data_IF_325542235878
#
_entry.id   IF_325542235878
#
_cell.length_a   1.000
_cell.length_b   1.000
_cell.length_c   1.000
_cell.angle_alpha   90.00
_cell.angle_beta   90.00
_cell.angle_gamma   90.00
#
_symmetry.space_group_name_H-M   'P 1'
#
loop_
_entity.id
_entity.type
_entity.pdbx_description
1 polymer ?
#
# COMPACT_ATOMS: atom_id res chain seq x y z
N UNK A 1 0.52 -65.74 -17.37
CA UNK A 1 1.48 -64.98 -16.60
C UNK A 1 2.28 -63.81 -17.22
N UNK A 2 1.77 -63.46 -18.05
CA UNK A 2 2.34 -61.99 -18.55
C UNK A 2 1.17 -60.40 -18.10
N UNK A 3 0.20 -60.67 -17.71
CA UNK A 3 -0.74 -60.14 -17.53
C UNK A 3 -0.87 -59.62 -15.91
N UNK A 4 -0.24 -59.85 -15.16
CA UNK A 4 0.06 -59.68 -13.63
C UNK A 4 1.01 -59.15 -13.72
N UNK A 5 2.44 -59.29 -14.32
CA UNK A 5 3.67 -58.52 -14.40
C UNK A 5 2.97 -56.47 -15.09
N UNK A 6 2.34 -56.93 -15.80
CA UNK A 6 1.80 -55.58 -16.34
C UNK A 6 0.61 -54.51 -15.56
N UNK A 7 0.32 -55.11 -14.71
CA UNK A 7 -1.13 -54.55 -13.57
C UNK A 7 0.12 -54.00 -12.49
N UNK A 8 1.60 -54.73 -12.24
CA UNK A 8 2.24 -54.01 -11.08
C UNK A 8 2.75 -53.29 -11.39
N UNK A 9 3.59 -52.78 -12.98
CA UNK A 9 4.05 -51.61 -13.16
C UNK A 9 3.08 -50.57 -13.16
N UNK A 10 1.58 -50.64 -13.89
CA UNK A 10 0.76 -49.37 -13.75
C UNK A 10 0.28 -49.25 -12.31
N UNK A 11 0.67 -49.65 -11.07
CA UNK A 11 0.50 -49.21 -9.96
C UNK A 11 1.68 -48.93 -9.55
N UNK A 12 3.16 -49.12 -9.76
CA UNK A 12 3.78 -48.93 -9.27
C UNK A 12 4.21 -47.29 -9.94
N UNK A 13 3.90 -47.16 -10.99
CA UNK A 13 3.76 -45.84 -11.99
C UNK A 13 2.39 -44.43 -11.48
N UNK A 14 1.20 -45.24 -11.00
CA UNK A 14 0.61 -44.56 -10.51
C UNK A 14 1.24 -43.66 -9.14
N UNK A 15 1.56 -44.60 -8.04
CA UNK A 15 2.95 -44.51 -6.96
C UNK A 15 3.52 -43.45 -6.38
N UNK A 16 4.10 -43.23 -7.87
CA UNK A 16 5.38 -42.16 -8.33
C UNK A 16 4.73 -40.84 -8.15
N UNK A 17 3.64 -41.23 -9.41
CA UNK A 17 2.74 -39.89 -9.62
C UNK A 17 2.21 -39.16 -7.92
N UNK A 18 2.08 -39.98 -7.60
CA UNK A 18 0.87 -39.67 -6.67
C UNK A 18 2.10 -39.20 -5.27
N UNK A 19 3.20 -39.36 -5.38
CA UNK A 19 4.51 -38.95 -4.39
C UNK A 19 4.49 -37.52 -5.32
N UNK A 20 5.14 -37.59 -6.32
CA UNK A 20 5.32 -36.22 -7.03
C UNK A 20 4.21 -35.18 -7.06
N UNK A 21 3.54 -35.55 -7.08
CA UNK A 21 2.06 -34.65 -6.98
C UNK A 21 2.19 -33.63 -5.17
N UNK A 22 2.38 -34.82 -4.93
CA UNK A 22 2.21 -34.28 -3.36
C UNK A 22 3.36 -33.43 -2.75
N UNK A 23 4.56 -33.93 -3.79
CA UNK A 23 5.38 -33.35 -3.76
C UNK A 23 5.69 -32.00 -3.79
N UNK A 24 5.27 -31.91 -5.11
CA UNK A 24 5.07 -30.48 -6.23
C UNK A 24 4.23 -29.82 -5.08
N UNK A 25 2.86 -29.97 -4.53
CA UNK A 25 1.80 -29.45 -3.92
C UNK A 25 2.66 -28.60 -2.78
N UNK A 26 3.57 -29.95 -1.82
CA UNK A 26 3.65 -29.20 -0.32
C UNK A 26 5.06 -28.22 -0.96
N UNK A 27 5.67 -28.06 -1.90
CA UNK A 27 6.53 -27.46 -2.45
C UNK A 27 6.01 -26.43 -2.77
N UNK A 28 4.94 -26.12 -3.42
CA UNK A 28 4.32 -24.96 -4.18
C UNK A 28 3.40 -24.44 -2.43
N UNK A 29 3.08 -25.09 -1.05
CA UNK A 29 2.56 -24.56 -0.39
C UNK A 29 3.50 -23.82 0.47
N UNK A 30 4.96 -24.73 1.15
CA UNK A 30 5.94 -24.21 1.34
C UNK A 30 6.08 -22.65 0.85
N UNK A 31 6.44 -22.68 -0.06
CA UNK A 31 6.81 -21.44 -1.09
C UNK A 31 5.85 -20.26 -0.84
N UNK A 32 4.88 -20.84 -0.57
CA UNK A 32 3.30 -19.53 -0.84
C UNK A 32 3.29 -19.16 1.24
N UNK A 33 3.84 -19.85 1.92
CA UNK A 33 3.69 -20.02 3.31
C UNK A 33 4.97 -19.05 3.82
N UNK A 34 6.32 -19.30 3.34
CA UNK A 34 7.27 -18.57 2.75
C UNK A 34 7.38 -17.22 2.73
N UNK A 35 6.67 -16.61 1.51
CA UNK A 35 6.18 -15.44 0.71
C UNK A 35 5.14 -15.03 1.76
N UNK A 36 4.41 -15.52 2.16
CA UNK A 36 3.20 -14.93 3.07
C UNK A 36 3.95 -14.54 4.62
N UNK A 37 4.87 -15.51 4.92
CA UNK A 37 5.40 -15.16 6.22
C UNK A 37 7.13 -13.78 6.06
N UNK A 38 7.45 -13.46 5.15
CA UNK A 38 8.17 -12.97 4.28
C UNK A 38 7.73 -11.24 4.18
N UNK A 39 6.18 -11.69 3.36
CA UNK A 39 5.51 -10.48 3.59
C UNK A 39 4.87 -9.53 4.74
N UNK A 40 4.59 -10.58 6.08
CA UNK A 40 3.83 -9.88 7.49
C UNK A 40 5.45 -9.60 7.95
N UNK A 41 6.60 -10.05 7.09
CA UNK A 41 7.89 -9.55 8.79
C UNK A 41 8.24 -8.13 8.05
N UNK A 42 7.92 -7.91 6.73
CA UNK A 42 8.49 -6.20 6.12
C UNK A 42 8.10 -5.29 7.18
N UNK A 43 7.07 -5.69 7.85
CA UNK A 43 6.51 -4.48 9.05
C UNK A 43 8.46 -4.56 9.68
N UNK A 44 9.21 -5.08 9.94
CA UNK A 44 10.49 -5.01 11.04
C UNK A 44 11.62 -4.21 9.66
N UNK A 45 12.13 -3.46 9.70
CA UNK A 45 13.31 -3.19 8.98
C UNK A 45 13.85 -2.46 9.92
N UNK A 46 15.17 -1.45 9.48
CA UNK A 46 16.36 -1.17 9.91
C UNK A 46 15.98 -0.40 11.33
N UNK A 47 15.16 0.24 11.47
CA UNK A 47 14.90 1.27 12.91
C UNK A 47 14.11 0.44 13.56
N UNK A 48 13.50 -1.04 13.73
CA UNK A 48 12.86 -1.81 14.30
C UNK A 48 14.29 -2.07 15.02
N UNK A 49 15.21 -2.84 14.32
CA UNK A 49 16.41 -3.28 14.67
C UNK A 49 17.05 -2.46 15.97
N UNK A 50 17.42 -0.80 15.73
CA UNK A 50 17.76 -0.08 16.25
C UNK A 50 16.99 -0.17 17.49
N UNK A 51 15.63 0.20 17.98
CA UNK A 51 14.97 0.62 18.71
C UNK A 51 14.98 -0.55 19.80
N UNK A 52 14.76 -2.02 19.00
CA UNK A 52 15.03 -2.82 20.22
C UNK A 52 16.40 -3.26 20.60
N UNK A 53 17.90 -2.57 19.80
CA UNK A 53 19.14 -2.62 20.77
C UNK A 53 18.69 -1.59 21.76
N UNK A 54 18.18 -0.85 21.28
CA UNK A 54 18.03 0.13 22.68
C UNK A 54 17.14 -0.05 23.70
N UNK A 55 16.18 -0.92 22.95
CA UNK A 55 15.57 -1.66 24.76
C UNK A 55 16.35 -2.68 24.86
N UNK A 56 17.27 -3.27 24.60
CA UNK A 56 18.31 -4.17 25.41
C UNK A 56 19.13 -3.23 26.25
N UNK A 57 19.91 -2.35 25.36
CA UNK A 57 20.98 -1.31 26.00
C UNK A 57 20.89 -0.58 27.47
N UNK A 58 19.48 -0.09 27.13
CA UNK A 58 19.59 1.23 28.20
C UNK A 58 19.02 0.36 29.49
N UNK A 59 18.00 -0.72 29.29
CA UNK A 59 17.97 -1.59 30.88
C UNK A 59 19.14 -1.80 31.79
N UNK A 60 19.91 -2.85 30.36
CA UNK A 60 21.20 -2.67 31.31
C UNK A 60 21.96 -1.90 31.86
N UNK A 61 22.07 -0.73 31.36
CA UNK A 61 22.43 0.74 31.76
C UNK A 61 21.82 1.02 32.93
N UNK A 62 20.75 1.27 32.96
CA UNK A 62 19.92 1.59 34.27
C UNK A 62 20.07 0.80 35.44
N UNK A 63 19.95 -0.66 35.58
CA UNK A 63 20.53 -1.18 36.42
C UNK A 63 21.60 -1.45 36.82
N UNK A 64 22.85 -1.68 35.84
CA UNK A 64 23.76 -1.42 35.86
C UNK A 64 24.81 0.03 37.24
N UNK A 65 23.76 0.94 36.79
CA UNK A 65 23.96 2.14 37.17
C UNK A 65 23.08 2.80 38.03
N UNK A 66 22.44 1.65 38.81
CA UNK A 66 21.22 1.86 39.87
C UNK A 66 20.09 3.22 39.53
N UNK A 67 20.35 3.63 38.09
CA UNK A 67 19.09 4.53 37.70
C UNK A 67 17.62 4.29 38.13
N UNK A 68 17.26 4.35 38.79
CA UNK A 68 15.98 4.46 39.20
C UNK A 68 14.67 5.12 39.93
N UNK A 69 13.95 5.54 39.49
CA UNK A 69 12.83 6.59 39.70
C UNK A 69 11.53 6.48 39.43
N UNK A 70 11.17 7.25 40.53
CA UNK A 70 9.55 7.10 39.84
C UNK A 70 8.53 8.59 39.48
N UNK A 71 8.47 8.22 38.59
CA UNK A 71 7.95 9.82 37.91
C UNK A 71 6.48 9.28 37.22
N UNK A 72 5.11 10.24 37.07
CA UNK A 72 4.28 10.00 37.10
C UNK A 72 4.42 10.17 34.99
N UNK A 73 4.49 9.29 34.10
CA UNK A 73 4.71 9.51 32.69
C UNK A 73 3.44 9.75 31.73
N UNK A 74 1.94 9.55 32.60
CA UNK A 74 0.90 9.89 31.96
C UNK A 74 0.83 10.67 31.24
N UNK A 75 1.12 11.96 31.25
CA UNK A 75 1.78 12.88 29.99
C UNK A 75 2.35 12.85 28.70
N UNK A 76 3.62 12.16 29.06
CA UNK A 76 4.20 12.25 28.37
C UNK A 76 4.16 10.64 27.42
N UNK A 77 3.44 9.63 28.11
CA UNK A 77 2.67 8.61 27.51
C UNK A 77 1.48 9.49 26.01
N UNK A 78 1.00 10.12 26.71
CA UNK A 78 -0.19 10.87 25.93
C UNK A 78 0.76 11.40 24.51
N UNK A 79 1.63 12.28 25.16
CA UNK A 79 2.31 13.37 23.96
C UNK A 79 3.13 12.07 23.06
N UNK A 80 3.30 10.76 23.53
CA UNK A 80 4.07 10.04 22.15
C UNK A 80 2.39 9.16 21.40
N UNK A 81 1.49 9.15 22.22
CA UNK A 81 0.60 8.00 21.75
C UNK A 81 -0.46 8.76 20.62
N UNK A 82 -0.52 9.87 20.91
CA UNK A 82 -1.44 10.43 19.85
C UNK A 82 -1.22 11.00 18.94
N UNK A 83 -0.30 11.94 18.68
CA UNK A 83 0.41 12.48 17.52
C UNK A 83 0.47 11.07 16.37
N UNK A 84 1.51 9.35 17.00
CA UNK A 84 1.24 8.55 16.02
C UNK A 84 -0.33 8.11 15.62
N UNK A 85 -1.23 8.04 16.39
CA UNK A 85 -2.46 7.73 16.05
C UNK A 85 -3.05 8.76 14.89
N UNK A 86 -2.89 9.90 15.33
CA UNK A 86 -2.96 10.92 13.96
C UNK A 86 -2.71 11.09 12.61
N UNK A 87 -1.16 10.40 12.91
CA UNK A 87 -1.03 10.33 11.55
C UNK A 87 -0.63 8.74 10.74
N UNK A 88 -1.35 8.06 11.65
CA UNK A 88 -1.61 6.32 11.28
C UNK A 88 -3.21 6.42 10.60
N UNK A 89 -4.20 7.44 11.37
CA UNK A 89 -5.18 8.08 10.89
C UNK A 89 -5.39 8.64 9.25
N UNK A 90 -4.07 9.41 9.35
CA UNK A 90 -4.34 10.50 8.44
C UNK A 90 -3.68 9.62 6.82
N UNK A 91 -2.54 8.74 7.07
CA UNK A 91 -2.10 7.96 5.70
C UNK A 91 -3.64 6.84 5.67
N UNK A 92 -4.05 6.05 6.62
CA UNK A 92 -4.65 5.65 6.20
C UNK A 92 -6.22 6.18 5.34
N UNK A 93 -6.72 7.32 6.01
CA UNK A 93 -7.38 7.82 5.31
C UNK A 93 -7.06 8.26 3.93
N UNK A 94 -6.21 9.15 3.60
CA UNK A 94 -5.50 9.23 2.33
C UNK A 94 -5.29 7.54 1.27
N UNK A 95 -5.36 6.75 2.44
CA UNK A 95 -4.95 5.59 0.96
C UNK A 95 -6.83 5.30 0.81
N UNK A 96 -7.69 5.65 1.35
CA UNK A 96 -9.02 5.66 1.22
C UNK A 96 -9.51 6.50 0.12
N UNK A 97 -9.29 7.70 0.09
CA UNK A 97 -8.76 8.88 -1.10
C UNK A 97 -8.47 8.26 -1.98
N UNK A 98 -7.38 7.60 -2.32
CA UNK A 98 -6.97 7.31 -3.12
C UNK A 98 -7.69 6.26 -4.08
N UNK A 99 -8.47 5.22 -3.05
CA UNK A 99 -9.11 3.89 -4.07
C UNK A 99 -10.61 5.04 -4.86
N UNK A 100 -11.05 5.89 -3.67
CA UNK A 100 -12.48 6.42 -4.25
C UNK A 100 -11.91 7.74 -5.23
N UNK A 101 -10.69 7.96 -5.40
CA UNK A 101 -10.55 8.85 -6.88
C UNK A 101 -9.87 7.79 -7.74
N UNK A 102 -9.34 6.91 -7.33
CA UNK A 102 -9.40 5.80 -8.62
C UNK A 102 -10.48 5.01 -9.22
N UNK A 103 -11.19 4.66 -8.53
CA UNK A 103 -12.62 4.54 -8.76
C UNK A 103 -13.56 5.30 -9.75
N UNK A 104 -13.43 6.84 -9.20
CA UNK A 104 -13.96 7.50 -10.12
C UNK A 104 -13.27 8.17 -11.15
N UNK A 105 -11.86 8.15 -11.69
CA UNK A 105 -10.84 8.08 -12.62
C UNK A 105 -11.56 7.14 -13.45
N UNK A 106 -11.22 5.67 -13.01
CA UNK A 106 -11.88 4.76 -13.84
C UNK A 106 -13.42 4.63 -14.65
N UNK A 107 -14.10 5.51 -13.90
CA UNK A 107 -15.98 4.77 -14.12
C UNK A 107 -15.75 6.03 -14.94
N UNK A 108 -15.62 7.64 -14.73
CA UNK A 108 -15.37 8.27 -15.90
C UNK A 108 -15.20 8.07 -17.28
N UNK A 109 -13.59 7.85 -17.51
CA UNK A 109 -13.23 7.14 -18.32
C UNK A 109 -13.85 5.92 -19.18
N UNK A 110 -14.53 5.15 -18.45
CA UNK A 110 -15.36 4.11 -18.74
C UNK A 110 -16.67 4.65 -19.49
N UNK A 111 -17.72 5.78 -18.75
CA UNK A 111 -19.00 6.08 -19.13
C UNK A 111 -17.84 6.74 -20.54
N UNK A 112 -17.12 7.82 -20.35
CA UNK A 112 -16.86 8.32 -21.54
C UNK A 112 -16.69 7.62 -23.03
N UNK A 113 -16.11 6.21 -22.59
CA UNK A 113 -16.08 5.23 -23.77
C UNK A 113 -17.23 4.40 -24.22
N UNK A 114 -18.26 4.83 -23.49
CA UNK A 114 -19.69 4.16 -23.68
C UNK A 114 -20.40 5.63 -24.59
N UNK A 115 -20.36 6.25 -24.09
CA UNK A 115 -20.73 7.57 -25.28
C UNK A 115 -20.39 7.41 -26.73
N UNK A 116 -19.28 7.30 -26.33
CA UNK A 116 -18.73 7.28 -28.49
C UNK A 116 -18.97 5.83 -28.82
N UNK A 117 -18.77 4.75 -27.86
CA UNK A 117 -19.46 3.53 -28.36
C UNK A 117 -20.66 3.03 -29.47
N UNK A 118 -21.19 4.14 -28.12
CA UNK A 118 -22.90 3.58 -28.91
C UNK A 118 -23.97 5.16 -29.89
N UNK A 119 -22.15 6.03 -29.84
CA UNK A 119 -23.01 7.19 -31.03
C UNK A 119 -23.03 6.30 -32.45
N UNK A 120 -24.27 6.24 -32.65
CA UNK A 120 -24.56 5.85 -34.34
C UNK A 120 -24.38 6.98 -35.19
N UNK A 121 -23.63 8.35 -35.50
CA UNK A 121 -23.27 8.81 -36.58
C UNK A 121 -21.82 8.61 -36.50
N UNK A 122 -21.14 8.04 -35.06
CA UNK A 122 -19.34 8.35 -35.14
C UNK A 122 -18.97 6.56 -36.09
N UNK A 123 -18.15 7.10 -37.04
CA UNK A 123 -17.65 5.51 -38.10
C UNK A 123 -16.69 4.79 -37.06
N UNK A 124 -16.98 3.65 -37.48
CA UNK A 124 -15.99 2.59 -35.96
C UNK A 124 -14.72 3.01 -36.55
N UNK A 125 -13.66 3.70 -37.08
CA UNK A 125 -12.46 4.19 -37.01
C UNK A 125 -12.10 4.78 -36.42
N UNK A 126 -13.19 5.72 -35.80
CA UNK A 126 -13.18 7.22 -35.22
C UNK A 126 -13.46 6.59 -33.24
N UNK A 127 -13.93 5.16 -33.62
CA UNK A 127 -14.48 4.54 -32.28
C UNK A 127 -13.00 4.25 -31.82
N UNK A 128 -12.74 3.37 -32.44
CA UNK A 128 -11.34 2.51 -32.12
C UNK A 128 -10.35 3.51 -31.85
N UNK A 129 -9.95 4.90 -33.00
CA UNK A 129 -8.71 5.91 -32.02
C UNK A 129 -9.48 6.65 -31.06
N UNK A 130 -10.45 7.08 -30.47
CA UNK A 130 -11.05 7.18 -29.09
C UNK A 130 -10.37 6.40 -27.82
N UNK A 131 -10.87 4.62 -28.17
CA UNK A 131 -10.56 3.66 -27.70
C UNK A 131 -8.92 3.46 -27.22
N UNK A 132 -8.77 3.98 -28.25
CA UNK A 132 -7.01 3.90 -28.15
C UNK A 132 -6.29 4.93 -26.86
N UNK A 133 -6.98 6.25 -27.49
CA UNK A 133 -6.58 7.58 -26.98
C UNK A 133 -6.72 7.43 -24.75
N UNK A 134 -8.47 6.88 -25.19
CA UNK A 134 -8.47 6.68 -23.97
C UNK A 134 -7.53 5.86 -22.70
N UNK A 135 -7.51 4.89 -23.53
CA UNK A 135 -6.64 3.54 -23.02
C UNK A 135 -5.06 4.01 -22.40
N UNK A 136 -4.70 5.33 -23.54
CA UNK A 136 -3.36 5.19 -23.53
C UNK A 136 -2.80 6.41 -22.39
N UNK A 137 -4.05 7.17 -22.33
CA UNK A 137 -4.04 8.27 -21.27
C UNK A 137 -4.38 7.44 -20.14
N UNK A 138 -5.12 6.48 -19.83
CA UNK A 138 -5.49 6.00 -18.33
C UNK A 138 -4.07 5.09 -17.61
N UNK A 139 -3.44 4.25 -18.95
CA UNK A 139 -2.39 3.50 -18.61
C UNK A 139 -1.02 4.44 -18.32
N UNK A 140 -0.71 5.88 -19.16
CA UNK A 140 0.32 6.52 -18.95
C UNK A 140 -0.05 7.42 -17.48
N UNK A 141 -1.46 7.17 -17.02
CA UNK A 141 -1.57 7.76 -15.97
C UNK A 141 -1.35 6.62 -14.60
N UNK A 142 -1.50 5.84 -14.57
CA UNK A 142 -1.50 4.67 -13.93
C UNK A 142 -0.14 4.48 -13.39
N UNK A 143 0.29 4.38 -14.71
CA UNK A 143 1.79 4.46 -14.86
C UNK A 143 2.90 5.10 -13.80
N UNK A 144 2.32 6.78 -14.16
CA UNK A 144 2.92 7.79 -13.78
C UNK A 144 2.80 7.86 -11.88
N UNK A 145 1.39 7.21 -11.68
CA UNK A 145 1.41 7.35 -9.92
C UNK A 145 2.10 6.67 -9.30
N UNK A 146 3.11 5.60 -10.44
CA UNK A 146 3.85 4.10 -9.66
C UNK A 146 5.31 4.91 -9.87
N UNK A 147 5.55 6.00 -10.13
CA UNK A 147 6.88 6.54 -10.22
C UNK A 147 7.02 7.59 -9.68
N UNK A 148 8.28 8.24 -9.07
CA UNK A 148 8.44 9.68 -8.56
C UNK A 148 8.70 10.44 -8.99
N UNK A 149 8.25 10.93 -10.09
CA UNK A 149 8.23 11.83 -11.34
C UNK A 149 6.76 12.56 -10.85
N UNK A 150 7.24 13.90 -11.05
CA UNK A 150 6.03 14.65 -10.64
C UNK A 150 5.80 15.60 -12.01
N UNK A 151 5.98 15.54 -12.89
CA UNK A 151 6.24 16.29 -14.01
C UNK A 151 4.61 15.29 -14.94
N UNK A 152 3.54 16.14 -14.78
CA UNK A 152 2.42 16.09 -15.62
C UNK A 152 1.98 16.24 -17.27
N UNK A 153 3.14 16.75 -17.72
CA UNK A 153 2.96 17.58 -19.05
C UNK A 153 2.30 16.34 -20.00
N UNK A 154 2.98 15.21 -19.72
CA UNK A 154 2.76 13.98 -20.87
C UNK A 154 1.25 13.62 -20.41
N UNK A 155 0.24 13.60 -19.30
CA UNK A 155 -0.98 13.43 -18.93
C UNK A 155 -1.96 14.51 -19.67
N UNK A 156 -1.29 15.51 -19.34
CA UNK A 156 -2.31 16.98 -19.81
C UNK A 156 -2.33 17.02 -21.27
N UNK A 157 -1.04 16.53 -21.87
CA UNK A 157 -1.00 16.19 -23.67
C UNK A 157 -2.23 15.25 -24.02
N UNK A 158 -1.97 14.64 -22.89
CA UNK A 158 -2.77 12.84 -23.29
C UNK A 158 -4.42 13.26 -23.31
N UNK A 159 -4.64 14.15 -22.31
CA UNK A 159 -5.85 14.33 -21.91
C UNK A 159 -6.37 15.38 -23.10
N UNK A 160 -5.34 16.47 -23.42
CA UNK A 160 -6.10 17.22 -24.17
C UNK A 160 -6.23 16.69 -25.90
N UNK A 161 -5.56 15.45 -26.27
CA UNK A 161 -6.31 14.31 -27.06
C UNK A 161 -7.83 13.56 -27.70
N UNK A 162 -8.29 14.09 -26.42
CA UNK A 162 -9.71 13.89 -26.19
C UNK A 162 -10.37 14.98 -26.33
N UNK A 163 -10.25 16.57 -26.37
CA UNK A 163 -10.85 17.18 -26.79
C UNK A 163 -10.68 17.42 -27.77
N UNK A 164 -9.60 17.58 -28.40
CA UNK A 164 -8.88 17.61 -30.34
C UNK A 164 -9.80 16.54 -30.88
N UNK A 165 -10.01 15.47 -30.41
CA UNK A 165 -10.81 14.08 -30.92
C UNK A 165 -12.22 14.80 -31.12
N UNK A 166 -13.02 15.21 -29.99
CA UNK A 166 -14.44 16.00 -29.99
C UNK A 166 -14.56 16.94 -31.36
N UNK A 167 -13.33 18.07 -31.07
CA UNK A 167 -13.52 18.80 -32.04
C UNK A 167 -13.47 18.17 -33.38
N UNK A 168 -12.73 17.63 -33.92
CA UNK A 168 -12.50 16.98 -35.08
C UNK A 168 -13.84 15.87 -35.43
N UNK A 169 -14.76 15.68 -34.80
CA UNK A 169 -16.20 14.82 -34.71
C UNK A 169 -16.83 15.41 -34.21
N UNK A 170 -17.04 17.22 -34.63
CA UNK A 170 -18.33 17.82 -33.83
C UNK A 170 -19.24 17.69 -34.44
N UNK A 171 -19.65 17.45 -35.86
CA UNK A 171 -20.72 17.53 -36.62
C UNK A 171 -20.91 15.89 -36.08
N UNK A 172 -20.52 14.85 -36.27
CA UNK A 172 -21.00 13.48 -35.56
C UNK A 172 -21.37 13.17 -34.58
N UNK A 173 -21.46 14.41 -33.41
CA UNK A 173 -21.78 13.95 -32.31
C UNK A 173 -22.88 14.83 -31.61
N UNK A 174 -23.85 15.02 -31.76
CA UNK A 174 -24.80 15.45 -30.88
C UNK A 174 -24.31 16.10 -29.81
N UNK A 175 -25.12 17.59 -29.74
CA UNK A 175 -24.83 18.44 -28.53
C UNK A 175 -24.96 17.91 -27.31
N UNK A 176 -26.06 17.36 -27.10
CA UNK A 176 -26.53 16.79 -25.40
C UNK A 176 -25.47 15.60 -25.51
N UNK A 177 -24.87 14.94 -26.38
CA UNK A 177 -24.08 14.29 -25.96
C UNK A 177 -22.28 14.58 -25.85
N UNK A 178 -21.90 15.45 -26.06
CA UNK A 178 -20.71 16.03 -25.98
C UNK A 178 -21.03 16.85 -24.86
N UNK A 179 -21.74 17.54 -24.40
CA UNK A 179 -22.29 18.00 -23.11
C UNK A 179 -22.01 16.97 -21.51
N UNK A 180 -22.55 15.50 -21.78
CA UNK A 180 -22.61 14.76 -21.03
C UNK A 180 -20.74 14.18 -20.99
N UNK A 181 -20.31 13.86 -22.20
CA UNK A 181 -18.91 13.77 -22.41
C UNK A 181 -18.02 14.82 -21.71
N UNK A 182 -18.37 16.18 -21.54
CA UNK A 182 -17.39 17.08 -20.97
C UNK A 182 -17.78 17.16 -19.73
N UNK A 183 -18.38 16.72 -18.93
CA UNK A 183 -19.16 16.41 -18.04
C UNK A 183 -17.76 15.62 -17.00
N UNK A 184 -17.68 14.24 -17.91
CA UNK A 184 -17.39 13.05 -17.50
C UNK A 184 -15.81 13.66 -17.46
N UNK A 185 -15.56 14.18 -18.61
CA UNK A 185 -13.98 14.79 -18.65
C UNK A 185 -13.85 15.63 -17.40
N UNK A 186 -14.46 16.27 -17.20
CA UNK A 186 -13.97 17.04 -15.58
C UNK A 186 -13.83 16.22 -14.71
N UNK A 187 -14.55 15.11 -14.69
CA UNK A 187 -14.51 13.96 -13.24
C UNK A 187 -13.47 13.18 -13.36
N UNK A 188 -12.75 13.59 -14.73
CA UNK A 188 -11.33 12.66 -15.13
C UNK A 188 -9.98 13.83 -14.88
N UNK A 189 -10.02 14.94 -15.05
CA UNK A 189 -9.36 16.10 -14.06
C UNK A 189 -9.65 15.61 -13.08
N UNK A 190 -10.72 16.47 -12.09
CA UNK A 190 -10.66 16.24 -10.87
C UNK A 190 -10.58 14.85 -9.89
N UNK A 191 -10.33 13.66 -10.47
CA UNK A 191 -9.39 12.19 -10.18
C UNK A 191 -8.32 12.48 -10.15
N UNK A 192 -7.93 12.74 -11.17
CA UNK A 192 -6.38 12.81 -11.77
C UNK A 192 -5.67 13.77 -10.70
N UNK A 193 -6.44 15.23 -10.42
CA UNK A 193 -5.20 16.32 -9.68
C UNK A 193 -5.76 15.99 -8.32
N UNK A 194 -6.70 15.24 -7.71
CA UNK A 194 -6.62 14.86 -6.07
C UNK A 194 -5.55 13.57 -6.26
N UNK A 195 -5.49 12.45 -7.06
CA UNK A 195 -4.41 11.58 -6.96
C UNK A 195 -3.00 12.14 -7.18
N UNK A 196 -2.93 12.89 -8.38
CA UNK A 196 -1.32 13.82 -7.88
C UNK A 196 -1.04 14.08 -6.88
N UNK A 197 -2.11 15.33 -6.08
CA UNK A 197 -2.20 16.00 -4.84
C UNK A 197 -1.86 14.63 -3.54
N UNK A 198 -2.79 13.41 -3.67
CA UNK A 198 -1.97 12.10 -2.95
C UNK A 198 -0.74 11.93 -3.06
N UNK A 199 -0.43 11.83 -4.08
CA UNK A 199 0.58 11.21 -4.87
C UNK A 199 2.22 12.10 -4.26
N UNK A 200 1.86 13.40 -4.08
CA UNK A 200 3.08 14.16 -3.95
C UNK A 200 3.00 15.02 -2.98
N UNK A 201 1.70 14.91 -2.43
CA UNK A 201 2.04 15.39 -0.74
C UNK A 201 1.58 14.73 0.13
N UNK A 202 2.23 14.42 1.83
CA UNK A 202 2.57 13.48 2.30
C UNK A 202 2.36 13.94 3.59
N UNK A 203 2.49 13.03 5.00
CA UNK A 203 2.36 14.09 5.92
C UNK A 203 3.41 14.74 6.28
N UNK A 204 3.19 15.62 6.85
CA UNK A 204 4.32 16.73 7.42
C UNK A 204 6.10 15.79 7.87
N UNK A 205 6.89 16.10 7.45
CA UNK A 205 7.60 15.89 7.82
C UNK A 205 8.33 15.91 9.58
N UNK A 206 7.93 17.10 9.94
CA UNK A 206 7.69 17.47 11.37
C UNK A 206 7.54 16.38 12.37
N UNK A 207 6.08 16.00 12.15
CA UNK A 207 5.28 15.15 12.56
C UNK A 207 5.81 13.62 12.61
N UNK A 208 5.91 13.19 11.79
CA UNK A 208 7.20 12.33 11.80
C UNK A 208 8.31 12.12 12.34
N UNK A 209 9.02 13.03 12.31
CA UNK A 209 10.27 13.60 12.83
C UNK A 209 9.94 13.23 14.42
N UNK A 210 9.14 14.06 14.63
CA UNK A 210 8.49 14.09 16.19
C UNK A 210 8.06 12.81 16.90
N UNK A 211 7.21 11.34 16.30
CA UNK A 211 7.21 10.59 16.48
C UNK A 211 8.11 9.29 16.56
N UNK A 212 9.51 9.53 15.36
CA UNK A 212 10.44 8.56 15.86
C UNK A 212 11.21 9.57 16.86
N UNK A 213 11.44 10.55 16.98
CA UNK A 213 12.53 10.65 18.51
C UNK A 213 12.16 10.37 19.66
N UNK A 214 9.94 10.31 19.89
CA UNK A 214 10.14 9.99 20.68
C UNK A 214 10.02 8.42 20.83
N UNK A 215 9.38 7.92 20.02
CA UNK A 215 10.15 6.44 19.72
C UNK A 215 11.48 6.03 20.45
N UNK A 216 12.57 6.71 19.68
CA UNK A 216 13.81 6.13 20.37
C UNK A 216 13.83 6.87 21.75
N UNK A 217 13.75 7.76 22.73
CA UNK A 217 13.76 8.17 23.81
C UNK A 217 12.92 7.20 24.73
N UNK A 218 11.83 6.80 24.20
CA UNK A 218 10.95 5.69 24.74
C UNK A 218 11.63 4.38 26.39
N UNK A 219 13.01 3.67 25.70
CA UNK A 219 13.28 3.05 26.50
C UNK A 219 14.15 4.01 27.45
N UNK A 220 14.75 5.12 26.94
CA UNK A 220 15.56 6.22 28.33
C UNK A 220 14.53 6.85 29.41
N UNK A 221 13.10 7.32 28.83
CA UNK A 221 12.59 7.60 29.77
C UNK A 221 11.42 6.58 30.48
N UNK A 222 11.51 5.34 30.11
CA UNK A 222 10.78 5.00 30.75
C UNK A 222 11.32 3.82 31.30
N UNK A 223 12.60 3.42 31.00
CA UNK A 223 13.24 1.80 31.98
C UNK A 223 13.35 2.37 33.79
N UNK A 224 13.74 3.30 33.99
CA UNK A 224 13.46 3.53 35.37
C UNK A 224 12.53 3.68 36.13
N UNK A 225 11.21 4.37 35.65
CA UNK A 225 10.03 3.70 35.76
C UNK A 225 9.59 3.00 36.23
N UNK A 226 10.25 1.88 34.89
CA UNK A 226 9.26 0.53 35.15
C UNK A 226 10.04 0.02 35.96
N UNK A 227 11.08 -0.43 36.03
CA UNK A 227 12.04 -0.76 36.96
C UNK A 227 11.58 -0.75 38.66
N UNK A 228 11.72 0.43 38.69
CA UNK A 228 10.88 1.16 40.25
C UNK A 228 9.29 0.41 40.23
N UNK A 229 8.48 -0.03 39.64
CA UNK A 229 7.35 -0.12 39.69
C UNK A 229 7.13 -1.73 39.79
N UNK A 230 7.89 -2.45 39.08
CA UNK A 230 7.88 -3.84 39.24
C UNK A 230 8.79 -4.07 40.02
N UNK A 231 9.49 -3.23 40.79
CA UNK A 231 10.68 -4.10 41.65
C UNK A 231 11.73 -4.56 41.63
N UNK A 232 12.52 -4.52 42.57
CA UNK A 232 13.80 -4.98 41.92
C UNK A 232 13.92 -6.78 42.82
N UNK A 233 13.15 -7.06 43.29
CA UNK A 233 12.72 -8.34 43.66
C UNK A 233 12.35 -9.42 42.56
N UNK A 234 11.38 -8.85 41.64
CA UNK A 234 11.17 -9.59 40.72
C UNK A 234 12.03 -9.46 39.31
N UNK A 235 12.32 -11.17 38.60
CA UNK A 235 12.74 -11.14 37.74
C UNK A 235 13.09 -10.06 36.94
N UNK A 236 14.78 -9.56 36.90
CA UNK A 236 14.96 -8.93 35.32
C UNK A 236 14.55 -8.79 34.07
N UNK A 237 14.21 -10.30 33.60
CA UNK A 237 13.44 -10.72 32.04
C UNK A 237 12.16 -9.86 32.54
N UNK A 238 11.75 -9.36 33.28
CA UNK A 238 9.94 -8.96 33.13
C UNK A 238 10.19 -7.71 32.55
N UNK A 239 11.41 -6.86 33.33
CA UNK A 239 11.80 -5.47 33.08
C UNK A 239 11.87 -5.54 31.38
N UNK A 240 12.82 -6.06 30.84
CA UNK A 240 13.29 -6.19 29.80
C UNK A 240 11.78 -6.96 28.93
N UNK A 241 11.20 -8.03 28.92
CA UNK A 241 9.88 -8.30 28.61
C UNK A 241 8.74 -6.65 28.04
N UNK A 242 8.67 -6.34 29.09
CA UNK A 242 8.26 -5.30 29.09
C UNK A 242 8.27 -3.59 28.50
N UNK A 243 9.49 -3.61 28.01
CA UNK A 243 9.82 -2.44 27.65
C UNK A 243 10.40 -2.97 25.85
N UNK A 244 10.47 -4.29 25.81
CA UNK A 244 10.63 -4.51 24.17
C UNK A 244 9.37 -4.76 23.87
N UNK A 245 8.76 -5.79 24.56
CA UNK A 245 7.08 -5.76 23.69
C UNK A 245 6.45 -4.02 23.38
N UNK A 246 6.53 -2.83 24.70
CA UNK A 246 6.17 -1.69 24.31
C UNK A 246 6.79 -1.13 23.15
N UNK A 247 8.05 -1.37 22.98
CA UNK A 247 9.15 -0.49 22.13
C UNK A 247 8.60 -1.39 20.50
N UNK A 248 8.15 -2.23 20.51
CA UNK A 248 8.18 -3.07 19.33
C UNK A 248 6.71 -2.56 18.85
N UNK A 249 5.94 -2.67 19.95
CA UNK A 249 4.83 -2.02 19.58
C UNK A 249 4.39 -0.58 19.07
N UNK A 250 5.46 0.38 19.16
CA UNK A 250 5.47 1.88 19.39
C UNK A 250 6.46 1.74 17.80
N UNK A 251 6.99 0.75 17.55
CA UNK A 251 7.92 0.94 16.22
C UNK A 251 7.36 0.35 15.15
N UNK A 252 6.25 -0.77 15.16
CA UNK A 252 5.95 -1.61 14.64
C UNK A 252 4.49 -0.08 13.96
N UNK A 253 3.69 0.25 14.92
CA UNK A 253 3.26 1.15 14.53
C UNK A 253 3.49 2.31 13.46
N UNK A 254 4.37 3.07 13.56
CA UNK A 254 5.14 3.97 13.19
C UNK A 254 5.54 3.11 11.50
N UNK A 255 6.43 1.83 11.45
CA UNK A 255 6.17 1.40 10.33
C UNK A 255 5.02 1.34 9.58
N UNK A 256 4.00 0.96 9.91
CA UNK A 256 2.83 0.33 9.03
C UNK A 256 2.31 1.99 8.43
N UNK A 257 2.25 2.83 9.45
CA UNK A 257 2.26 4.60 8.87
C UNK A 257 2.82 4.87 8.09
N UNK A 258 4.07 4.52 8.03
CA UNK A 258 5.30 4.69 7.02
C UNK A 258 4.93 4.36 5.48
N UNK A 259 4.69 2.85 5.50
CA UNK A 259 4.14 2.19 4.66
C UNK A 259 2.43 2.53 3.79
N UNK A 260 2.02 3.02 4.54
CA UNK A 260 0.71 3.04 4.06
C UNK A 260 0.33 4.80 3.58
N UNK A 261 1.94 5.90 3.60
CA UNK A 261 2.21 7.11 2.77
C UNK A 261 2.25 6.60 1.71
N UNK A 262 2.56 5.54 1.14
CA UNK A 262 3.19 5.45 -0.10
C UNK A 262 1.96 4.64 -1.21
N UNK A 263 0.65 4.69 -1.29
CA UNK A 263 -0.24 3.53 -1.49
C UNK A 263 0.09 2.93 -2.80
N UNK A 264 1.00 3.66 -3.77
CA UNK A 264 1.08 3.63 -5.32
C UNK A 264 2.63 2.06 -5.11
N UNK A 265 3.57 2.92 -4.52
CA UNK A 265 5.19 2.65 -5.14
C UNK A 265 5.15 0.84 -5.10
N UNK A 266 4.09 -0.15 -4.49
CA UNK A 266 4.43 -1.74 -4.22
C UNK A 266 5.27 -2.14 -3.40
N UNK A 267 5.72 -1.07 -2.70
CA UNK A 267 6.44 -1.89 -1.64
C UNK A 267 6.17 -2.18 -0.42
N UNK A 268 4.62 -1.50 -0.32
CA UNK A 268 4.01 -1.66 1.02
C UNK A 268 3.08 -2.94 1.28
N UNK A 269 2.59 -3.45 2.33
CA UNK A 269 1.73 -4.71 2.03
C UNK A 269 0.55 -4.66 1.42
N UNK A 270 -0.17 -3.11 2.14
CA UNK A 270 -1.91 -2.12 1.75
C UNK A 270 -1.18 -1.78 0.64
N UNK A 271 -0.21 -1.66 -0.43
CA UNK A 271 -0.29 -1.05 -1.61
C UNK A 271 -1.45 -1.37 -2.45
N UNK A 272 -1.89 0.34 -3.19
CA UNK A 272 -3.20 -0.36 -4.09
C UNK A 272 -2.78 -0.84 -5.36
N UNK A 273 -2.85 -2.09 -5.35
CA UNK A 273 -3.06 -2.98 -7.02
C UNK A 273 -3.29 -1.89 -7.86
N UNK A 274 -2.67 -1.19 -9.05
CA UNK A 274 -3.09 -0.24 -9.71
C UNK A 274 -3.15 -1.19 -11.38
N UNK A 275 -2.64 -2.20 -11.41
CA UNK A 275 -3.21 -3.20 -12.28
C UNK A 275 -4.79 -3.90 -12.40
N UNK A 276 -5.31 -3.72 -11.32
CA UNK A 276 -6.76 -3.97 -11.17
C UNK A 276 -7.46 -2.62 -12.26
N UNK A 277 -6.83 -1.34 -11.88
CA UNK A 277 -7.46 -0.17 -12.91
C UNK A 277 -7.44 0.03 -14.23
N UNK A 278 -5.75 -0.91 -14.98
CA UNK A 278 -5.58 -0.79 -16.16
C UNK A 278 -6.52 -1.81 -16.86
N UNK A 279 -6.68 -2.75 -16.36
CA UNK A 279 -7.20 -3.71 -17.09
C UNK A 279 -8.92 -3.68 -17.95
N UNK A 280 -9.56 -2.47 -17.12
CA UNK A 280 -10.74 -1.86 -17.70
C UNK A 280 -11.54 -2.12 -19.09
N UNK A 281 -10.45 -1.97 -20.04
CA UNK A 281 -11.24 -1.34 -21.41
C UNK A 281 -10.64 -2.72 -22.41
N UNK A 282 -10.24 -3.33 -21.71
CA UNK A 282 -9.43 -4.96 -22.86
C UNK A 282 -10.49 -5.80 -22.99
N UNK A 283 -11.43 -5.46 -22.12
CA UNK A 283 -13.42 -6.67 -22.23
C UNK A 283 -14.00 -5.81 -22.98
N UNK A 284 -13.91 -5.26 -23.49
CA UNK A 284 -15.61 -4.48 -23.90
C UNK A 284 -15.33 -4.24 -25.05
#
# INVERSE_FOLDING_TARGET
FQAEDGIRDLVRSRGLGDVYKRQIVNSFNSTKILKFVIRYLSIINHRTLITLLLSLIVPFCAYNFEIIYNIDLTLISIAIIFPLVFAIRGAFKRREKALEFLSLHRGAIKTISYFFMNSSKLPDDAKNEIKEILNDLSDSFLNHLSQSNCNTDKIDKKTELIYKFIEKHNEELSGGVKQKIFRFIRDVHVSQENLIAIHTHRTPISLKAYCLIFIYMFPVIYTPTIINKIGLENPVGLTYFVIILSEFILISLYNIQDQMEYPFDKDGLDDIKLDYFKNAYKKV
#
